data_IF_241423294252
#
_entry.id   IF_241423294252
#
_cell.length_a   1.000
_cell.length_b   1.000
_cell.length_c   1.000
_cell.angle_alpha   90.00
_cell.angle_beta   90.00
_cell.angle_gamma   90.00
#
_symmetry.space_group_name_H-M   'P 1'
#
loop_
_entity.id
_entity.type
_entity.pdbx_description
1 polymer ?
#
# COMPACT_ATOMS: atom_id res chain seq x y z
N UNK A 1 -32.65 -0.73 -8.56
CA UNK A 1 -34.32 -0.40 -8.43
C UNK A 1 -35.27 -1.63 -10.07
N UNK A 2 -36.08 -2.07 -9.77
CA UNK A 2 -36.53 -3.23 -10.58
C UNK A 2 -37.02 -2.03 -11.52
N UNK A 3 -37.00 -2.57 -12.71
CA UNK A 3 -37.18 -1.60 -14.00
C UNK A 3 -38.31 -2.89 -14.81
N UNK A 4 -39.23 -2.80 -15.72
CA UNK A 4 -39.87 -3.41 -16.75
C UNK A 4 -39.26 -3.18 -18.13
N UNK A 5 -38.86 -4.09 -18.63
CA UNK A 5 -38.27 -4.29 -20.06
C UNK A 5 -38.84 -4.84 -20.53
N UNK A 6 -39.50 -4.49 -22.06
CA UNK A 6 -40.27 -5.64 -23.06
C UNK A 6 -39.06 -6.29 -24.09
N UNK A 7 -39.29 -7.11 -24.21
CA UNK A 7 -38.43 -8.27 -25.06
C UNK A 7 -39.94 -8.46 -26.12
N UNK A 8 -38.85 -8.70 -27.59
CA UNK A 8 -39.34 -9.08 -28.34
C UNK A 8 -39.40 -11.45 -28.41
N UNK A 9 -40.58 -11.71 -28.83
CA UNK A 9 -40.67 -12.81 -28.97
C UNK A 9 -41.17 -13.62 -30.20
N UNK A 10 -41.26 -14.58 -30.52
CA UNK A 10 -41.35 -14.69 -31.76
C UNK A 10 -43.01 -14.37 -32.34
N UNK A 11 -43.24 -14.52 -33.60
CA UNK A 11 -43.99 -13.79 -34.46
C UNK A 11 -44.39 -12.05 -34.03
N UNK A 12 -43.60 -11.46 -33.29
CA UNK A 12 -43.35 -10.17 -32.98
C UNK A 12 -44.50 -9.75 -31.87
N UNK A 13 -44.57 -10.63 -31.37
CA UNK A 13 -45.11 -10.46 -29.53
C UNK A 13 -44.36 -9.94 -28.92
N UNK A 14 -45.11 -9.10 -27.74
CA UNK A 14 -44.07 -8.31 -26.78
C UNK A 14 -44.17 -8.94 -25.43
N UNK A 15 -43.10 -9.45 -24.98
CA UNK A 15 -43.59 -9.71 -23.23
C UNK A 15 -42.83 -8.96 -22.22
N UNK A 16 -43.23 -8.88 -21.06
CA UNK A 16 -42.53 -8.19 -19.85
C UNK A 16 -41.60 -8.84 -19.64
N UNK A 17 -40.37 -8.19 -19.40
CA UNK A 17 -38.97 -8.80 -18.42
C UNK A 17 -38.64 -8.14 -17.20
N UNK A 18 -38.44 -8.91 -15.83
CA UNK A 18 -38.06 -8.38 -14.91
C UNK A 18 -36.64 -8.02 -15.53
N UNK A 19 -36.01 -6.68 -15.03
CA UNK A 19 -35.11 -6.31 -15.58
C UNK A 19 -34.50 -5.03 -14.43
N UNK A 20 -33.24 -4.98 -13.86
CA UNK A 20 -32.32 -4.05 -12.71
C UNK A 20 -31.65 -3.18 -12.85
N UNK A 21 -31.66 -1.95 -12.44
CA UNK A 21 -30.85 -0.97 -12.43
C UNK A 21 -29.92 -1.52 -11.28
N UNK A 22 -28.68 -1.68 -11.18
CA UNK A 22 -27.81 -2.27 -10.64
C UNK A 22 -26.33 -1.20 -10.14
N UNK A 23 -26.20 -0.65 -9.03
CA UNK A 23 -24.66 0.35 -8.70
C UNK A 23 -23.76 -0.70 -9.20
N UNK A 24 -22.89 0.41 -10.00
CA UNK A 24 -21.33 -0.73 -10.22
C UNK A 24 -20.66 -1.79 -9.28
N UNK A 25 -20.79 -1.58 -7.69
CA UNK A 25 -20.54 -2.32 -7.09
C UNK A 25 -21.50 -3.90 -7.09
N UNK A 26 -22.49 -3.48 -6.94
CA UNK A 26 -23.66 -4.81 -7.49
C UNK A 26 -23.06 -5.17 -8.31
N UNK A 27 -22.94 -5.12 -9.47
CA UNK A 27 -22.48 -5.61 -11.12
C UNK A 27 -21.04 -6.38 -10.99
N UNK A 28 -20.12 -5.42 -9.81
CA UNK A 28 -19.12 -6.88 -9.59
C UNK A 28 -19.29 -7.71 -8.55
N UNK A 29 -19.98 -7.36 -7.79
CA UNK A 29 -20.56 -8.49 -6.97
C UNK A 29 -21.06 -9.66 -7.81
N UNK A 30 -21.47 -9.25 -8.07
CA UNK A 30 -22.57 -10.51 -9.27
C UNK A 30 -21.57 -11.21 -10.29
N UNK A 31 -20.80 -10.78 -11.03
CA UNK A 31 -19.34 -11.17 -11.63
C UNK A 31 -18.50 -11.73 -10.86
N UNK A 32 -18.40 -11.24 -9.84
CA UNK A 32 -17.31 -12.32 -9.24
C UNK A 32 -17.95 -13.79 -8.31
N UNK A 33 -19.25 -13.50 -8.35
CA UNK A 33 -20.13 -14.73 -7.55
C UNK A 33 -20.38 -15.45 -8.28
N UNK A 34 -20.61 -15.13 -10.03
CA UNK A 34 -21.40 -16.14 -11.13
C UNK A 34 -20.93 -17.31 -11.10
N UNK A 35 -21.53 -17.92 -12.38
CA UNK A 35 -21.17 -19.22 -12.72
C UNK A 35 -20.09 -19.31 -13.68
N UNK A 36 -18.68 -19.55 -13.74
CA UNK A 36 -17.50 -19.04 -14.43
C UNK A 36 -18.14 -20.01 -15.48
N UNK A 37 -18.98 -21.00 -15.75
CA UNK A 37 -19.10 -21.69 -17.28
C UNK A 37 -19.58 -20.44 -18.25
N UNK A 38 -20.04 -19.16 -17.38
CA UNK A 38 -20.73 -18.44 -18.27
C UNK A 38 -19.38 -17.46 -19.10
N UNK A 39 -19.03 -17.11 -20.00
CA UNK A 39 -17.76 -16.55 -20.72
C UNK A 39 -17.63 -15.29 -20.05
N UNK A 40 -18.65 -14.12 -19.90
CA UNK A 40 -18.65 -12.99 -20.03
C UNK A 40 -18.64 -13.19 -18.06
N UNK A 41 -18.91 -13.93 -17.31
CA UNK A 41 -18.57 -13.51 -15.81
C UNK A 41 -16.97 -14.69 -15.76
N UNK A 42 -16.56 -15.49 -16.62
CA UNK A 42 -15.02 -15.89 -16.31
C UNK A 42 -13.93 -14.89 -17.03
N UNK A 43 -14.37 -13.81 -18.04
CA UNK A 43 -13.79 -12.78 -18.29
C UNK A 43 -13.73 -12.05 -16.99
N UNK A 44 -15.15 -11.84 -16.28
CA UNK A 44 -14.75 -10.36 -15.44
C UNK A 44 -14.11 -11.12 -14.18
N UNK A 45 -13.72 -12.47 -13.91
CA UNK A 45 -13.34 -12.63 -12.95
C UNK A 45 -11.94 -12.59 -12.97
N UNK A 46 -11.49 -12.99 -14.26
CA UNK A 46 -9.56 -12.57 -14.43
C UNK A 46 -9.89 -11.41 -14.66
N UNK A 47 -10.20 -10.30 -15.53
CA UNK A 47 -9.78 -9.16 -14.68
C UNK A 47 -9.89 -8.52 -13.72
N UNK A 48 -10.61 -9.08 -12.67
CA UNK A 48 -10.37 -8.48 -11.30
C UNK A 48 -9.35 -9.14 -10.47
N UNK A 49 -9.06 -10.44 -11.00
CA UNK A 49 -7.60 -11.25 -10.01
C UNK A 49 -6.13 -10.18 -10.51
N UNK A 50 -6.40 -10.09 -12.11
CA UNK A 50 -5.80 -9.25 -12.94
C UNK A 50 -5.48 -8.01 -12.15
N UNK A 51 -6.47 -7.19 -11.63
CA UNK A 51 -6.44 -5.89 -11.53
C UNK A 51 -5.98 -5.71 -9.99
N UNK A 52 -6.78 -6.77 -9.60
CA UNK A 52 -6.07 -6.55 -7.85
C UNK A 52 -5.02 -7.35 -7.64
N UNK A 53 -4.25 -8.35 -8.70
CA UNK A 53 -2.65 -8.29 -7.99
C UNK A 53 -2.05 -7.06 -8.42
N UNK A 54 -2.27 -6.63 -9.75
CA UNK A 54 -1.40 -4.93 -10.06
C UNK A 54 -1.56 -3.77 -8.77
N UNK A 55 -2.80 -4.03 -7.74
CA UNK A 55 -2.88 -2.77 -7.16
C UNK A 55 -1.92 -3.63 -5.66
N UNK A 56 -1.67 -4.77 -5.63
CA UNK A 56 -1.06 -4.83 -4.68
C UNK A 56 0.34 -5.19 -4.96
N UNK A 57 0.80 -5.33 -5.73
CA UNK A 57 2.28 -4.82 -6.59
C UNK A 57 2.54 -3.54 -6.61
N UNK A 58 1.95 -2.43 -6.62
CA UNK A 58 1.74 -0.96 -7.11
C UNK A 58 1.90 -0.52 -5.36
N UNK A 59 0.82 -0.93 -4.64
CA UNK A 59 0.85 -1.03 -3.03
C UNK A 59 2.19 -1.21 -2.26
N UNK A 60 3.03 -2.10 -2.39
CA UNK A 60 4.47 -2.71 -2.39
C UNK A 60 5.25 -1.49 -2.91
N UNK A 61 5.18 -1.50 -4.03
CA UNK A 61 5.92 -0.90 -4.91
C UNK A 61 5.70 1.01 -4.18
N UNK A 62 5.00 1.81 -3.80
CA UNK A 62 4.56 2.67 -3.12
C UNK A 62 5.59 2.22 -2.32
N UNK A 63 5.07 1.96 -0.68
CA UNK A 63 5.73 1.25 0.86
C UNK A 63 7.27 1.76 0.56
N UNK A 64 7.91 1.26 -0.81
CA UNK A 64 9.41 0.34 -0.56
C UNK A 64 9.77 1.88 -1.21
N UNK A 65 9.37 3.06 -2.05
CA UNK A 65 9.44 4.44 -2.25
C UNK A 65 9.54 5.50 -1.04
N UNK A 66 8.23 4.90 -0.35
CA UNK A 66 8.29 6.12 0.91
C UNK A 66 9.22 5.82 1.80
N UNK A 67 9.17 4.69 2.13
CA UNK A 67 10.83 3.92 3.23
C UNK A 67 11.79 4.95 2.47
N UNK A 68 11.99 4.44 1.12
CA UNK A 68 13.14 5.32 0.71
C UNK A 68 13.48 6.93 0.61
N UNK A 69 12.42 7.40 0.62
CA UNK A 69 12.01 9.26 0.54
C UNK A 69 12.39 9.24 2.26
N UNK A 70 11.80 8.78 3.13
CA UNK A 70 11.94 8.74 4.84
C UNK A 70 13.78 9.12 4.99
N UNK A 71 14.12 7.60 4.44
CA UNK A 71 15.94 7.37 5.13
C UNK A 71 16.44 8.53 4.30
N UNK A 72 16.08 8.96 3.10
CA UNK A 72 16.59 10.14 2.35
C UNK A 72 16.66 11.29 3.38
N UNK A 73 15.27 11.88 3.42
CA UNK A 73 15.05 13.18 4.52
C UNK A 73 16.02 12.79 5.36
N UNK A 74 15.77 11.46 6.24
CA UNK A 74 16.54 11.23 7.57
C UNK A 74 17.96 11.60 7.42
N UNK A 75 18.50 11.24 5.88
CA UNK A 75 20.03 11.17 5.79
C UNK A 75 20.38 12.89 5.72
N UNK A 76 19.62 13.39 5.12
CA UNK A 76 19.91 15.15 5.02
C UNK A 76 20.01 15.88 6.20
N UNK A 77 18.76 15.17 6.93
CA UNK A 77 18.87 16.09 8.34
C UNK A 77 19.63 15.75 9.29
N UNK A 78 20.40 14.61 9.32
CA UNK A 78 21.55 13.88 10.25
C UNK A 78 22.89 15.09 9.30
N UNK A 79 22.89 14.78 8.10
CA UNK A 79 23.59 15.69 7.31
C UNK A 79 24.10 17.01 8.02
N UNK A 80 23.10 17.72 8.40
CA UNK A 80 22.56 18.92 8.90
C UNK A 80 22.91 19.39 9.94
N UNK A 81 22.44 18.24 10.71
CA UNK A 81 22.90 19.01 12.14
C UNK A 81 24.19 18.74 12.72
N UNK A 82 25.08 17.31 11.78
CA UNK A 82 26.12 16.77 11.88
C UNK A 82 27.00 18.41 11.92
N UNK A 83 26.87 18.67 10.48
CA UNK A 83 27.35 20.14 10.11
C UNK A 83 27.67 21.57 11.05
N UNK A 84 25.87 21.61 11.86
CA UNK A 84 25.65 22.48 12.60
C UNK A 84 26.57 22.26 14.22
N UNK A 85 26.85 21.28 14.78
CA UNK A 85 27.09 20.68 15.54
C UNK A 85 28.67 20.82 15.46
N UNK A 86 29.07 20.76 14.57
CA UNK A 86 30.42 20.53 14.25
C UNK A 86 30.94 22.32 14.35
N UNK A 87 29.83 23.24 13.46
CA UNK A 87 30.40 24.52 13.43
C UNK A 87 30.12 25.26 14.37
N UNK A 88 29.33 24.69 16.11
CA UNK A 88 29.30 25.34 16.72
C UNK A 88 30.56 24.98 18.24
N UNK A 89 31.80 23.71 17.49
CA UNK A 89 33.07 23.46 18.18
C UNK A 89 32.75 22.40 19.10
N UNK A 90 31.71 21.17 18.85
CA UNK A 90 31.39 20.21 19.45
C UNK A 90 32.30 19.23 19.71
N UNK A 91 33.09 18.61 20.58
CA UNK A 91 34.03 17.79 20.53
C UNK A 91 33.34 16.26 20.43
N UNK A 92 34.53 15.57 19.56
CA UNK A 92 34.27 14.24 19.28
C UNK A 92 33.05 13.01 20.21
N UNK A 93 33.49 13.50 21.46
CA UNK A 93 32.33 12.79 22.48
C UNK A 93 31.40 13.63 22.47
N UNK A 94 31.25 14.28 22.36
CA UNK A 94 29.75 15.73 22.72
C UNK A 94 29.01 15.09 21.07
N UNK A 95 29.34 14.75 20.15
CA UNK A 95 29.41 14.12 19.08
C UNK A 95 28.44 12.65 19.31
N UNK A 96 29.09 12.05 20.31
CA UNK A 96 28.53 10.65 20.31
C UNK A 96 27.66 10.83 21.44
N UNK A 97 27.36 11.52 21.88
CA UNK A 97 26.23 11.63 22.86
C UNK A 97 24.93 12.33 22.48
N UNK A 98 25.01 13.08 21.01
CA UNK A 98 23.93 13.66 20.87
C UNK A 98 23.21 12.48 19.78
N UNK A 99 24.29 11.88 19.01
CA UNK A 99 23.80 11.09 18.24
C UNK A 99 23.30 9.83 18.99
N UNK A 100 23.81 9.44 19.52
CA UNK A 100 23.44 8.56 20.44
C UNK A 100 21.54 8.84 21.33
N UNK A 101 21.31 10.02 22.00
CA UNK A 101 20.13 10.41 22.01
C UNK A 101 19.06 10.56 20.74
N UNK A 102 19.34 10.94 19.78
CA UNK A 102 18.79 10.98 18.55
C UNK A 102 18.36 10.20 18.18
N UNK A 103 19.52 8.47 18.43
CA UNK A 103 19.29 7.38 17.93
C UNK A 103 17.71 6.73 18.89
N UNK A 104 17.95 7.57 20.06
CA UNK A 104 17.04 6.88 20.99
C UNK A 104 15.82 7.75 20.78
N UNK A 105 15.27 9.04 20.12
CA UNK A 105 14.59 9.15 20.06
C UNK A 105 13.80 8.67 18.89
N UNK A 106 14.45 8.41 17.70
CA UNK A 106 14.20 7.96 16.49
C UNK A 106 13.67 6.26 16.74
N UNK A 107 13.92 5.97 17.54
CA UNK A 107 13.68 4.25 18.28
C UNK A 107 12.34 4.39 19.09
N UNK A 108 12.06 5.62 19.73
CA UNK A 108 10.94 5.62 20.53
C UNK A 108 11.47 5.18 21.69
N UNK A 109 12.75 5.56 22.20
CA UNK A 109 13.17 5.10 23.88
C UNK A 109 13.78 3.72 23.57
N UNK A 110 14.19 3.33 22.64
CA UNK A 110 14.79 2.46 22.55
C UNK A 110 16.49 2.71 21.81
N UNK A 111 17.97 2.35 22.61
CA UNK A 111 18.90 2.54 22.18
C UNK A 111 18.95 1.53 20.87
N UNK A 112 20.40 1.67 19.99
CA UNK A 112 20.40 1.12 19.07
C UNK A 112 20.79 -0.27 19.23
N UNK A 113 21.69 -0.42 20.54
CA UNK A 113 22.28 -1.72 20.71
C UNK A 113 20.74 -2.71 21.21
N UNK A 114 19.66 -2.02 21.45
CA UNK A 114 18.40 -2.95 22.20
C UNK A 114 17.53 -3.09 20.52
N UNK A 115 17.87 -2.09 19.93
CA UNK A 115 17.16 -2.40 18.59
C UNK A 115 18.05 -3.64 17.46
N UNK A 116 19.20 -3.61 17.35
CA UNK A 116 19.41 -4.38 17.09
C UNK A 116 19.37 -5.91 17.48
N UNK A 117 19.58 -6.35 19.03
CA UNK A 117 19.10 -7.22 19.96
C UNK A 117 17.67 -7.64 19.05
N UNK A 118 16.98 -7.02 19.59
CA UNK A 118 15.31 -7.01 19.06
C UNK A 118 15.32 -7.14 18.10
N UNK A 119 15.90 -7.09 17.16
CA UNK A 119 16.24 -7.14 15.39
C UNK A 119 16.87 -8.60 15.11
N UNK A 120 17.14 -8.89 15.61
CA UNK A 120 18.83 -9.95 15.76
C UNK A 120 19.49 -9.38 14.39
N UNK A 121 19.97 -8.53 14.91
CA UNK A 121 20.79 -8.21 13.44
C UNK A 121 22.13 -7.90 14.29
N UNK A 122 23.28 -8.79 13.47
CA UNK A 122 24.71 -8.72 13.97
C UNK A 122 25.24 -6.99 14.27
N UNK A 123 26.18 -7.46 15.24
CA UNK A 123 26.72 -5.91 16.08
C UNK A 123 27.67 -5.63 15.23
N UNK A 124 27.83 -5.77 14.49
CA UNK A 124 29.07 -5.34 13.34
C UNK A 124 28.22 -4.55 12.40
N UNK A 125 28.54 -3.42 11.52
CA UNK A 125 28.33 -2.73 10.80
C UNK A 125 28.29 -2.94 9.52
N UNK A 126 27.52 -3.39 8.52
CA UNK A 126 27.34 -3.78 7.28
C UNK A 126 28.62 -2.26 6.92
#
# INVERSE_FOLDING_TARGET
REVTKMITTGKNAQRPVRDFMLTRYACYLIAQNGDPKKEEIAFAQSYFAIQTRKQELIEERIALIERTKARGRLRESEKRLSQNIYERGVDDAGFGRIRSKGDQALFGGYTTQEMKDKLGVKDTRP
#
